data_IF_957298324543
#
_entry.id   IF_957298324543
#
_cell.length_a   1.000
_cell.length_b   1.000
_cell.length_c   1.000
_cell.angle_alpha   90.00
_cell.angle_beta   90.00
_cell.angle_gamma   90.00
#
_symmetry.space_group_name_H-M   'P 1'
#
loop_
_entity.id
_entity.type
_entity.pdbx_description
1 polymer ?
#
# COMPACT_ATOMS: atom_id res chain seq x y z
N UNK A 1 -0.51 -9.29 -38.51
CA UNK A 1 1.42 -9.04 -38.76
C UNK A 1 1.92 -10.04 -37.79
N UNK A 2 3.20 -10.24 -37.96
CA UNK A 2 4.04 -11.15 -37.06
C UNK A 2 4.72 -10.05 -36.25
N UNK A 3 4.69 -9.63 -35.02
CA UNK A 3 5.45 -8.77 -34.20
C UNK A 3 6.65 -8.25 -34.78
N UNK A 4 7.36 -7.19 -35.23
CA UNK A 4 8.82 -7.14 -35.20
C UNK A 4 9.69 -7.37 -33.71
N UNK A 5 10.89 -7.97 -33.79
CA UNK A 5 12.00 -8.80 -33.02
C UNK A 5 12.84 -8.40 -33.12
N UNK A 6 13.67 -8.04 -32.02
CA UNK A 6 15.18 -8.57 -31.53
C UNK A 6 15.61 -9.42 -30.89
N UNK A 7 16.59 -9.73 -31.77
CA UNK A 7 17.13 -11.10 -30.82
C UNK A 7 18.33 -10.56 -29.62
N UNK A 8 17.64 -10.97 -27.81
CA UNK A 8 19.14 -11.12 -27.17
C UNK A 8 19.40 -12.00 -26.52
N UNK A 9 20.20 -12.00 -25.63
CA UNK A 9 21.11 -13.49 -25.69
C UNK A 9 21.46 -12.97 -24.18
N UNK A 10 21.50 -14.71 -23.45
CA UNK A 10 21.47 -14.53 -21.87
C UNK A 10 22.51 -15.78 -21.52
N UNK A 11 22.79 -16.21 -20.65
CA UNK A 11 23.40 -17.67 -20.09
C UNK A 11 22.94 -18.64 -20.79
N UNK A 12 21.46 -18.67 -20.72
CA UNK A 12 20.08 -20.02 -21.28
C UNK A 12 20.23 -19.63 -22.74
N UNK A 13 20.80 -18.69 -23.50
CA UNK A 13 20.73 -18.47 -24.76
C UNK A 13 19.69 -17.39 -25.14
N UNK A 14 19.42 -17.22 -27.12
CA UNK A 14 18.46 -16.27 -26.92
C UNK A 14 17.48 -16.33 -26.97
N UNK A 15 16.66 -15.26 -27.53
CA UNK A 15 15.17 -15.10 -27.26
C UNK A 15 14.75 -13.67 -27.91
N UNK A 16 13.68 -14.22 -28.45
CA UNK A 16 12.94 -12.80 -29.47
C UNK A 16 12.64 -12.05 -28.72
N UNK A 17 12.81 -11.26 -28.25
CA UNK A 17 12.36 -9.63 -27.71
C UNK A 17 11.04 -8.79 -28.61
N UNK A 18 10.29 -8.48 -28.44
CA UNK A 18 9.51 -7.46 -29.10
C UNK A 18 10.38 -6.33 -29.20
N UNK A 19 10.01 -5.50 -30.67
CA UNK A 19 10.92 -4.60 -30.74
C UNK A 19 10.84 -2.91 -30.42
N UNK A 20 9.64 -3.13 -29.95
CA UNK A 20 8.83 -1.90 -29.22
C UNK A 20 9.37 -2.13 -27.72
N UNK A 21 9.12 -3.17 -27.45
CA UNK A 21 9.04 -3.60 -25.58
C UNK A 21 10.76 -2.91 -25.15
N UNK A 22 10.52 -2.08 -23.58
CA UNK A 22 11.65 -1.52 -23.52
C UNK A 22 12.33 -2.03 -22.01
N UNK A 23 11.60 -3.25 -21.70
CA UNK A 23 11.72 -4.34 -21.50
C UNK A 23 12.51 -5.55 -22.57
N UNK A 24 13.09 -6.01 -21.81
CA UNK A 24 14.40 -7.10 -22.12
C UNK A 24 14.47 -8.72 -22.12
N UNK A 25 14.83 -9.30 -22.06
CA UNK A 25 14.91 -10.59 -22.28
C UNK A 25 15.04 -11.37 -20.58
N UNK A 26 15.40 -10.98 -19.58
CA UNK A 26 15.03 -11.94 -18.28
C UNK A 26 13.98 -11.02 -17.97
N UNK A 27 12.80 -10.06 -18.60
CA UNK A 27 11.64 -9.60 -18.34
C UNK A 27 10.70 -10.86 -19.05
N UNK A 28 11.30 -11.25 -20.51
CA UNK A 28 10.59 -11.98 -21.20
C UNK A 28 10.27 -13.48 -20.68
N UNK A 29 11.43 -13.83 -20.21
CA UNK A 29 11.76 -15.73 -19.29
C UNK A 29 10.92 -15.21 -17.78
N UNK A 30 10.55 -13.86 -17.59
CA UNK A 30 10.03 -13.97 -16.11
C UNK A 30 8.35 -14.47 -16.45
N UNK A 31 8.00 -13.53 -17.54
CA UNK A 31 6.52 -13.49 -18.49
C UNK A 31 6.75 -15.35 -19.14
N UNK A 32 7.47 -16.17 -19.31
CA UNK A 32 6.79 -17.07 -19.51
C UNK A 32 7.48 -18.27 -18.39
N UNK A 33 7.51 -18.04 -17.15
CA UNK A 33 7.86 -18.81 -15.71
C UNK A 33 7.09 -18.10 -14.98
N UNK A 34 6.32 -17.08 -14.67
CA UNK A 34 5.17 -16.94 -13.76
C UNK A 34 4.21 -16.27 -14.39
N UNK A 35 3.11 -16.97 -14.78
CA UNK A 35 1.63 -16.74 -15.01
C UNK A 35 0.72 -17.27 -13.85
N UNK A 36 0.76 -16.56 -12.72
CA UNK A 36 -0.01 -17.41 -11.24
C UNK A 36 -1.31 -16.33 -11.09
N UNK A 37 -0.63 -14.99 -10.59
CA UNK A 37 -2.14 -14.07 -10.03
C UNK A 37 -2.58 -13.34 -10.96
N UNK A 38 -2.26 -12.97 -12.60
CA UNK A 38 -3.16 -12.38 -13.29
C UNK A 38 -2.68 -10.56 -12.76
N UNK A 39 -1.82 -10.54 -11.91
CA UNK A 39 -1.75 -8.77 -11.27
C UNK A 39 -0.27 -9.10 -11.77
N UNK A 40 0.02 -7.80 -12.43
CA UNK A 40 1.13 -7.42 -12.50
C UNK A 40 2.17 -6.16 -11.93
N UNK A 41 3.19 -6.00 -12.04
CA UNK A 41 3.95 -5.37 -11.27
C UNK A 41 3.61 -3.46 -12.05
N UNK A 42 3.32 -3.58 -13.30
CA UNK A 42 2.57 -2.22 -13.82
C UNK A 42 1.82 -2.03 -12.78
N UNK A 43 0.98 -2.50 -12.53
CA UNK A 43 -0.30 -2.37 -11.33
C UNK A 43 -0.09 -1.30 -10.24
N UNK A 44 1.48 -1.37 -9.94
CA UNK A 44 1.94 -0.72 -8.43
C UNK A 44 2.68 0.16 -9.17
N UNK A 45 2.82 1.29 -9.81
CA UNK A 45 3.06 2.64 -10.08
C UNK A 45 4.40 3.04 -8.93
N UNK A 46 4.25 3.07 -7.40
CA UNK A 46 5.10 3.38 -6.59
C UNK A 46 6.00 2.70 -6.38
N UNK A 47 6.06 1.37 -6.23
CA UNK A 47 6.87 0.17 -6.19
C UNK A 47 7.87 0.65 -7.55
N UNK A 48 7.27 0.76 -8.68
CA UNK A 48 8.31 0.88 -9.79
C UNK A 48 9.25 2.22 -9.59
N UNK A 49 8.35 2.90 -9.34
CA UNK A 49 9.03 4.42 -8.68
C UNK A 49 10.39 4.38 -7.73
N UNK A 50 10.27 3.50 -6.63
CA UNK A 50 11.13 3.29 -5.58
C UNK A 50 12.20 2.39 -6.07
N UNK A 51 12.04 1.86 -7.02
CA UNK A 51 12.99 0.97 -8.09
C UNK A 51 13.86 1.80 -8.67
N UNK A 52 13.21 2.58 -9.36
CA UNK A 52 14.05 3.48 -9.94
C UNK A 52 14.67 4.68 -9.48
N UNK A 53 14.24 5.09 -8.88
CA UNK A 53 15.15 6.00 -7.51
C UNK A 53 16.36 5.18 -6.96
N UNK A 54 16.37 3.89 -6.65
CA UNK A 54 17.28 2.99 -6.09
C UNK A 54 18.34 3.51 -7.30
N UNK A 55 17.97 2.53 -8.94
CA UNK A 55 19.03 3.16 -9.94
C UNK A 55 19.67 4.31 -9.88
N UNK A 56 18.90 5.17 -9.83
CA UNK A 56 19.18 6.85 -9.76
C UNK A 56 20.98 7.03 -8.98
N UNK A 57 20.15 6.58 -7.42
CA UNK A 57 21.06 7.15 -6.69
C UNK A 57 22.46 6.27 -6.62
N UNK A 58 22.32 4.81 -6.86
CA UNK A 58 23.21 3.85 -7.15
C UNK A 58 24.01 4.49 -8.13
N UNK A 59 23.39 5.16 -9.66
CA UNK A 59 24.46 5.41 -10.52
C UNK A 59 24.83 7.03 -10.09
N UNK A 60 24.13 7.76 -9.21
CA UNK A 60 25.02 9.16 -8.88
C UNK A 60 26.23 8.82 -7.96
N UNK A 61 26.31 7.87 -7.15
CA UNK A 61 27.41 7.31 -6.12
C UNK A 61 28.48 6.51 -7.19
N UNK A 62 28.29 5.94 -7.99
CA UNK A 62 29.18 5.52 -8.98
C UNK A 62 29.93 6.16 -9.79
N UNK A 63 29.06 7.32 -10.03
CA UNK A 63 29.93 8.16 -10.65
C UNK A 63 30.71 9.05 -9.92
N UNK A 64 30.67 9.10 -8.66
CA UNK A 64 31.14 10.16 -7.71
C UNK A 64 33.05 9.45 -7.23
N UNK A 65 32.14 7.76 -7.40
CA UNK A 65 33.57 7.07 -6.79
C UNK A 65 34.21 6.90 -7.82
N UNK A 66 33.49 6.90 -9.36
CA UNK A 66 34.52 6.57 -10.08
C UNK A 66 34.57 5.20 -10.78
N UNK A 67 33.43 4.69 -10.59
CA UNK A 67 33.45 3.12 -11.25
C UNK A 67 32.03 3.23 -12.20
N UNK A 68 31.97 4.43 -12.89
CA UNK A 68 31.04 4.38 -14.12
C UNK A 68 31.44 5.44 -14.62
N UNK A 69 31.58 5.29 -16.06
CA UNK A 69 31.49 6.31 -17.14
C UNK A 69 30.86 7.13 -17.25
N UNK A 70 31.17 9.17 -17.03
CA UNK A 70 29.97 9.83 -16.77
C UNK A 70 29.41 9.72 -17.99
N UNK A 71 29.25 9.68 -19.53
CA UNK A 71 28.65 9.44 -19.98
C UNK A 71 27.52 8.88 -20.21
N UNK A 72 28.04 7.72 -19.68
CA UNK A 72 26.79 5.77 -19.22
C UNK A 72 26.07 6.65 -18.24
N UNK A 73 26.52 7.42 -16.88
CA UNK A 73 25.76 7.52 -16.00
C UNK A 73 24.79 8.72 -16.14
N UNK A 74 25.27 9.67 -17.19
CA UNK A 74 24.22 10.89 -17.03
C UNK A 74 22.83 10.40 -18.16
N UNK A 75 23.48 9.19 -19.15
CA UNK A 75 22.04 8.47 -19.51
C UNK A 75 21.29 8.00 -18.73
N UNK A 76 22.13 7.22 -17.28
CA UNK A 76 20.98 6.26 -17.03
C UNK A 76 20.11 7.69 -16.15
N UNK A 77 20.58 8.38 -15.69
CA UNK A 77 20.40 9.44 -15.14
C UNK A 77 19.40 9.80 -15.83
N UNK A 78 19.23 10.34 -16.96
CA UNK A 78 17.99 11.11 -17.69
C UNK A 78 16.93 9.90 -17.78
N UNK A 79 16.94 8.31 -18.39
CA UNK A 79 16.28 7.24 -18.29
C UNK A 79 15.37 7.54 -16.56
N UNK A 80 16.33 7.04 -15.73
CA UNK A 80 15.24 7.47 -14.39
C UNK A 80 14.84 8.59 -14.45
N UNK A 81 15.22 9.65 -14.60
CA UNK A 81 14.21 10.77 -14.80
C UNK A 81 12.86 10.57 -16.03
N UNK A 82 12.93 10.44 -16.71
CA UNK A 82 11.95 10.15 -17.60
C UNK A 82 10.65 9.16 -17.26
N UNK A 83 11.22 8.04 -16.56
CA UNK A 83 10.15 7.11 -15.69
C UNK A 83 9.74 8.17 -14.24
N UNK A 84 10.23 8.89 -13.60
CA UNK A 84 10.12 9.55 -12.51
C UNK A 84 9.53 10.35 -12.83
N UNK A 85 10.28 11.58 -13.30
CA UNK A 85 9.40 13.14 -13.47
C UNK A 85 7.85 12.61 -14.79
N UNK A 86 8.21 11.80 -15.79
CA UNK A 86 7.40 11.86 -16.80
C UNK A 86 6.56 10.75 -17.52
N UNK A 87 6.53 9.90 -16.64
CA UNK A 87 5.92 8.24 -15.85
C UNK A 87 6.08 8.13 -17.02
N UNK A 88 7.19 8.04 -18.01
CA UNK A 88 7.61 7.31 -19.07
C UNK A 88 7.94 5.69 -18.74
N UNK A 89 7.01 4.68 -19.97
CA UNK A 89 7.31 3.17 -19.58
C UNK A 89 6.90 2.81 -18.32
N UNK A 90 6.15 2.80 -17.21
CA UNK A 90 5.30 2.52 -16.30
C UNK A 90 4.51 1.16 -17.07
N UNK A 91 3.85 1.31 -17.94
CA UNK A 91 3.30 0.18 -18.53
C UNK A 91 4.17 -1.05 -18.94
N UNK A 92 5.65 -0.83 -19.20
CA UNK A 92 7.15 -1.53 -19.22
C UNK A 92 7.54 -2.73 -18.41
N UNK A 93 6.55 -3.23 -17.03
CA UNK A 93 6.41 -3.44 -15.97
C UNK A 93 5.89 -5.14 -16.55
N UNK A 94 5.65 -5.97 -17.25
CA UNK A 94 4.52 -6.77 -17.07
C UNK A 94 4.84 -8.22 -16.43
N UNK A 95 5.86 -8.39 -15.32
CA UNK A 95 5.93 -9.45 -14.78
C UNK A 95 4.70 -9.48 -13.60
N UNK A 96 4.90 -11.18 -13.44
CA UNK A 96 3.86 -10.90 -11.94
C UNK A 96 4.24 -11.24 -10.81
N UNK A 97 2.92 -10.29 -9.98
CA UNK A 97 3.66 -9.90 -8.05
C UNK A 97 4.25 -10.93 -8.04
N UNK A 98 3.35 -12.71 -8.09
CA UNK A 98 4.38 -13.41 -7.50
C UNK A 98 5.29 -14.32 -8.66
N UNK A 99 6.82 -14.14 -7.95
CA UNK A 99 7.72 -14.43 -8.30
C UNK A 99 8.74 -15.29 -7.84
N UNK A 100 9.23 -16.03 -8.35
CA UNK A 100 10.44 -16.96 -7.91
C UNK A 100 11.95 -15.93 -7.93
N UNK A 101 12.78 -16.18 -6.95
CA UNK A 101 14.41 -15.60 -6.85
C UNK A 101 14.65 -14.08 -6.20
N UNK A 102 13.56 -13.79 -5.18
CA UNK A 102 13.59 -13.03 -4.34
C UNK A 102 13.39 -11.04 -4.97
N UNK A 103 12.69 -11.46 -5.93
CA UNK A 103 12.68 -10.12 -7.34
C UNK A 103 13.59 -10.01 -7.76
N UNK A 104 14.09 -10.73 -8.67
CA UNK A 104 15.48 -10.79 -9.34
C UNK A 104 14.75 -10.56 -10.64
N UNK A 105 13.32 -10.62 -10.76
CA UNK A 105 12.52 -10.77 -12.57
C UNK A 105 12.35 -8.91 -12.47
N UNK A 106 11.82 -8.33 -10.91
CA UNK A 106 11.36 -6.98 -10.85
C UNK A 106 12.70 -6.40 -10.98
N UNK A 107 13.86 -6.17 -10.38
CA UNK A 107 15.17 -6.16 -10.50
C UNK A 107 15.55 -5.84 -11.92
N UNK A 108 15.99 -6.87 -12.76
CA UNK A 108 16.15 -6.82 -14.08
C UNK A 108 15.36 -5.95 -14.91
N UNK A 109 14.04 -6.62 -14.95
CA UNK A 109 12.93 -5.40 -15.62
C UNK A 109 13.04 -4.52 -15.80
N UNK A 110 13.55 -3.78 -13.93
CA UNK A 110 14.02 -2.47 -14.03
C UNK A 110 15.01 -1.80 -14.86
N UNK A 111 16.51 -2.80 -14.51
CA UNK A 111 17.82 -2.46 -15.53
C UNK A 111 17.65 -2.55 -16.35
N UNK A 112 16.68 -3.42 -17.12
CA UNK A 112 16.23 -3.28 -18.82
C UNK A 112 16.16 -2.04 -19.24
N UNK A 113 14.40 -1.67 -18.77
CA UNK A 113 13.64 -0.51 -18.87
C UNK A 113 14.79 0.27 -18.69
N UNK A 114 15.77 0.74 -17.80
CA UNK A 114 16.93 1.97 -17.93
C UNK A 114 17.79 1.89 -19.19
N UNK A 115 18.37 0.66 -19.29
CA UNK A 115 19.14 0.40 -20.07
C UNK A 115 18.61 0.94 -21.48
N UNK A 116 17.50 0.70 -21.79
CA UNK A 116 17.07 0.72 -23.22
C UNK A 116 16.61 2.12 -23.05
N UNK A 117 16.28 2.88 -22.10
CA UNK A 117 15.47 4.23 -22.21
C UNK A 117 17.42 4.98 -22.64
N UNK A 118 18.03 4.76 -21.97
CA UNK A 118 19.27 5.18 -21.75
C UNK A 118 20.28 4.94 -23.35
N UNK A 119 19.96 3.79 -23.63
CA UNK A 119 20.41 3.67 -25.32
C UNK A 119 20.04 4.52 -26.21
N UNK A 120 18.35 4.83 -26.56
CA UNK A 120 17.48 5.42 -27.18
C UNK A 120 18.09 7.53 -26.50
N UNK A 121 18.33 7.54 -25.44
CA UNK A 121 18.83 8.94 -25.49
C UNK A 121 20.12 9.03 -26.25
N UNK A 122 21.32 8.12 -26.25
CA UNK A 122 22.37 8.15 -26.85
C UNK A 122 22.37 7.85 -28.35
N UNK A 123 20.97 7.80 -28.83
CA UNK A 123 21.06 7.42 -30.53
C UNK A 123 21.50 5.88 -30.86
N UNK A 124 21.09 5.35 -29.97
CA UNK A 124 21.14 3.54 -30.34
C UNK A 124 20.10 3.01 -30.25
N UNK A 125 20.12 1.76 -30.90
CA UNK A 125 18.73 0.91 -30.78
C UNK A 125 18.60 0.11 -29.52
N UNK A 126 17.49 -0.10 -29.18
CA UNK A 126 17.06 -1.02 -27.70
C UNK A 126 18.28 -2.50 -28.09
N UNK A 127 18.11 -3.33 -26.75
CA UNK A 127 19.41 -3.72 -26.70
C UNK A 127 20.91 -3.97 -27.03
N UNK A 128 21.37 -2.76 -27.64
CA UNK A 128 22.47 -2.52 -27.90
C UNK A 128 23.42 -2.56 -26.64
N UNK A 129 23.18 -3.69 -25.74
CA UNK A 129 24.18 -3.76 -24.36
C UNK A 129 25.51 -4.08 -24.35
N UNK A 130 25.69 -3.52 -25.58
CA UNK A 130 27.36 -3.46 -25.61
C UNK A 130 27.92 -2.01 -25.30
N UNK A 131 26.61 -1.03 -25.56
CA UNK A 131 26.63 -0.21 -24.80
C UNK A 131 26.31 0.81 -23.57
N UNK A 132 24.94 -0.04 -23.63
CA UNK A 132 24.47 0.60 -21.65
C UNK A 132 24.23 -0.87 -21.95
N UNK A 133 24.75 -1.47 -20.44
CA UNK A 133 24.78 -3.13 -20.06
C UNK A 133 23.94 -3.11 -18.82
N UNK A 134 22.59 -3.76 -18.81
CA UNK A 134 21.34 -3.80 -17.90
C UNK A 134 22.14 -4.05 -16.26
N UNK A 135 23.10 -5.03 -16.50
CA UNK A 135 24.05 -5.78 -15.17
C UNK A 135 25.21 -4.71 -15.18
N UNK A 136 26.01 -4.73 -16.02
CA UNK A 136 27.36 -4.28 -16.00
C UNK A 136 27.40 -2.40 -15.48
N UNK A 137 26.13 -1.41 -16.11
CA UNK A 137 25.82 -0.56 -15.74
C UNK A 137 25.00 -0.26 -14.48
N UNK A 138 23.93 -0.55 -15.07
CA UNK A 138 22.22 0.22 -14.59
C UNK A 138 22.61 -0.56 -13.03
N UNK A 139 22.59 -1.75 -13.27
CA UNK A 139 23.03 -2.68 -11.64
C UNK A 139 24.68 -2.33 -11.11
N UNK A 140 25.33 -1.96 -11.25
CA UNK A 140 26.72 -1.51 -10.84
C UNK A 140 26.87 -0.93 -9.46
N UNK A 141 27.58 -2.59 -8.66
CA UNK A 141 27.39 -2.52 -6.87
C UNK A 141 26.26 -2.80 -6.40
N UNK A 142 25.54 -3.27 -7.04
CA UNK A 142 24.58 -3.67 -6.59
C UNK A 142 24.38 -5.50 -6.55
N UNK A 143 23.56 -6.08 -5.95
CA UNK A 143 22.98 -7.49 -5.74
C UNK A 143 21.10 -6.98 -6.21
N UNK A 144 20.20 -7.93 -6.36
CA UNK A 144 18.64 -7.78 -6.42
C UNK A 144 18.71 -7.95 -4.62
N UNK A 145 19.32 -8.41 -3.81
CA UNK A 145 19.35 -8.75 -2.42
C UNK A 145 19.26 -7.31 -1.32
N UNK A 146 19.96 -6.37 -1.63
CA UNK A 146 20.09 -4.69 -1.51
C UNK A 146 19.24 -3.74 -2.44
N UNK A 147 19.01 -3.79 -3.68
CA UNK A 147 18.09 -3.01 -4.28
C UNK A 147 16.74 -2.91 -4.76
N UNK A 148 16.49 -4.26 -4.62
CA UNK A 148 14.88 -4.87 -4.21
C UNK A 148 14.33 -4.30 -3.32
N UNK A 149 14.90 -4.62 -1.87
CA UNK A 149 14.22 -4.15 -0.60
C UNK A 149 14.31 -2.67 -0.27
N UNK A 150 15.13 -2.25 -1.06
CA UNK A 150 15.32 -0.70 -0.68
C UNK A 150 13.90 0.25 -1.70
N UNK A 151 13.89 -0.33 -3.08
CA UNK A 151 13.15 0.02 -4.14
C UNK A 151 11.52 -0.37 -3.42
N UNK A 152 11.28 -1.90 -2.43
CA UNK A 152 9.82 -1.92 -2.35
C UNK A 152 9.94 -1.11 -0.87
N UNK A 153 10.77 -0.97 -0.19
CA UNK A 153 10.54 0.08 1.22
C UNK A 153 10.24 1.49 0.73
N UNK A 154 11.13 2.08 -0.30
CA UNK A 154 10.28 3.54 -0.73
C UNK A 154 9.32 3.39 -1.51
N UNK A 155 8.71 2.45 -2.26
CA UNK A 155 7.34 2.39 -3.20
C UNK A 155 6.21 2.07 -2.12
N UNK A 156 6.76 1.22 -0.70
CA UNK A 156 5.62 1.28 0.21
C UNK A 156 5.01 2.34 1.29
N UNK A 157 6.45 3.10 1.66
CA UNK A 157 6.44 4.24 1.95
C UNK A 157 5.48 5.00 1.35
N UNK A 158 5.36 5.29 -0.37
CA UNK A 158 5.04 6.30 -0.46
C UNK A 158 3.79 5.77 -0.74
N UNK A 159 3.17 4.38 -0.72
CA UNK A 159 1.76 3.80 -0.95
C UNK A 159 1.18 4.07 0.55
N UNK A 160 1.58 4.51 1.34
CA UNK A 160 0.87 4.33 2.99
C UNK A 160 0.98 6.15 2.66
N UNK A 161 1.59 6.53 2.59
CA UNK A 161 1.41 8.55 2.67
C UNK A 161 0.42 8.25 1.85
N UNK A 162 -0.13 7.81 0.46
CA UNK A 162 -1.40 7.85 -0.44
C UNK A 162 -2.39 7.01 0.55
N UNK A 163 -2.70 6.26 1.43
CA UNK A 163 -3.35 5.78 2.27
C UNK A 163 -3.73 6.48 3.55
N UNK A 164 -2.65 6.85 4.19
CA UNK A 164 -3.05 8.32 5.04
C UNK A 164 -3.82 9.21 4.77
N UNK A 165 -3.54 9.53 3.88
CA UNK A 165 -4.17 11.14 2.68
C UNK A 165 -5.84 10.62 2.59
N UNK A 166 -5.99 9.36 2.38
CA UNK A 166 -7.48 9.31 2.04
C UNK A 166 -8.44 8.85 3.56
N UNK A 167 -7.53 8.11 4.58
CA UNK A 167 -8.37 7.98 5.64
C UNK A 167 -8.23 9.52 6.45
N UNK A 168 -7.34 10.50 6.32
CA UNK A 168 -7.82 11.51 7.12
C UNK A 168 -9.15 12.59 6.00
N UNK A 169 -9.25 11.90 4.60
CA UNK A 169 -10.76 12.83 4.31
C UNK A 169 -11.82 11.77 4.58
N UNK A 170 -11.78 10.47 4.95
CA UNK A 170 -12.87 10.04 5.69
C UNK A 170 -13.11 10.07 7.09
N UNK A 171 -12.07 10.99 7.72
CA UNK A 171 -12.22 11.16 9.19
C UNK A 171 -12.88 12.65 9.69
N UNK A 172 -12.49 13.44 8.21
CA UNK A 172 -13.00 14.82 8.47
C UNK A 172 -14.69 15.06 7.58
N UNK A 173 -15.05 13.98 6.77
CA UNK A 173 -16.42 13.48 6.39
C UNK A 173 -17.22 12.97 7.88
N UNK A 174 -16.85 11.98 8.49
CA UNK A 174 -17.43 11.26 9.68
C UNK A 174 -17.31 13.03 10.62
N UNK A 175 -16.17 13.62 10.97
CA UNK A 175 -16.50 14.73 11.90
C UNK A 175 -17.56 15.66 11.43
N UNK A 176 -16.93 15.60 9.86
CA UNK A 176 -18.74 16.59 9.34
C UNK A 176 -20.07 15.91 10.03
N UNK A 177 -19.98 14.94 9.81
CA UNK A 177 -21.57 14.15 9.94
C UNK A 177 -21.68 14.22 12.01
N UNK A 178 -20.69 14.23 12.83
CA UNK A 178 -20.84 14.44 14.21
C UNK A 178 -21.37 15.82 14.63
N UNK A 179 -20.85 16.77 13.92
CA UNK A 179 -21.10 18.29 13.95
C UNK A 179 -22.45 18.33 13.29
N UNK A 180 -23.09 17.89 12.51
CA UNK A 180 -24.40 17.76 11.49
C UNK A 180 -25.32 17.71 12.99
N UNK A 181 -24.92 15.99 13.25
CA UNK A 181 -25.97 15.33 14.22
C UNK A 181 -25.28 15.78 15.89
N UNK A 182 -24.92 16.92 16.12
CA UNK A 182 -24.75 17.16 17.68
C UNK A 182 -26.31 17.30 18.28
N UNK A 183 -27.11 17.62 18.05
CA UNK A 183 -28.28 17.77 18.55
C UNK A 183 -29.16 16.28 18.98
N UNK A 184 -29.56 15.94 18.15
CA UNK A 184 -30.09 14.38 17.72
C UNK A 184 -30.10 13.34 18.91
N UNK A 185 -30.81 13.66 19.60
CA UNK A 185 -30.75 12.47 20.92
C UNK A 185 -30.92 10.93 20.51
N UNK A 186 -30.35 10.27 20.90
CA UNK A 186 -30.71 9.00 20.91
C UNK A 186 -30.04 8.00 21.92
N UNK A 187 -31.07 6.57 21.71
CA UNK A 187 -30.67 5.76 23.02
C UNK A 187 -28.92 5.02 22.95
N UNK A 188 -28.27 4.93 23.65
CA UNK A 188 -27.03 4.36 23.46
C UNK A 188 -27.12 3.05 24.36
N UNK A 189 -26.25 1.77 23.33
CA UNK A 189 -26.43 0.64 23.37
C UNK A 189 -25.06 -0.03 23.87
N UNK A 190 -25.34 -0.93 24.72
CA UNK A 190 -24.46 -2.01 25.48
C UNK A 190 -24.54 -3.68 24.98
N UNK A 191 -23.99 -4.25 24.54
CA UNK A 191 -24.78 -5.93 24.43
C UNK A 191 -25.68 -5.79 23.33
N UNK A 192 -25.63 -4.75 22.71
CA UNK A 192 -27.17 -4.24 21.56
C UNK A 192 -28.60 -4.22 22.99
N UNK A 193 -28.22 -4.22 23.94
CA UNK A 193 -29.37 -3.34 25.23
C UNK A 193 -29.39 -2.03 25.26
N UNK A 194 -30.41 -1.42 25.43
CA UNK A 194 -30.71 -0.01 26.12
C UNK A 194 -29.96 0.95 27.51
N UNK A 195 -28.75 1.69 27.13
CA UNK A 195 -27.88 1.74 28.44
C UNK A 195 -28.16 2.94 28.89
N UNK A 196 -27.91 4.00 28.43
CA UNK A 196 -28.58 5.53 28.18
C UNK A 196 -28.32 6.54 27.32
N UNK A 197 -28.68 7.61 27.57
CA UNK A 197 -29.16 8.31 26.26
C UNK A 197 -27.67 9.30 25.88
N UNK A 198 -27.49 9.21 24.61
CA UNK A 198 -26.69 10.01 24.18
C UNK A 198 -26.95 10.98 22.55
N UNK A 199 -26.14 11.74 22.24
CA UNK A 199 -26.30 12.33 20.50
C UNK A 199 -25.58 11.38 19.92
N UNK A 200 -26.37 11.12 18.59
CA UNK A 200 -25.82 10.54 17.48
C UNK A 200 -24.92 10.86 16.94
N UNK A 201 -24.40 12.75 17.47
CA UNK A 201 -23.23 13.13 17.15
C UNK A 201 -21.60 12.93 17.75
N UNK A 202 -22.43 12.41 18.90
CA UNK A 202 -20.84 11.55 19.79
C UNK A 202 -20.94 10.20 19.22
N UNK A 203 -21.73 9.73 18.97
CA UNK A 203 -21.22 8.22 18.24
C UNK A 203 -20.38 8.40 16.95
N UNK A 204 -20.78 9.68 15.92
CA UNK A 204 -20.06 9.28 14.86
C UNK A 204 -18.69 10.29 15.12
N UNK A 205 -18.69 11.48 16.42
CA UNK A 205 -17.48 11.60 16.99
C UNK A 205 -16.56 10.47 17.41
N UNK A 206 -16.93 9.63 17.99
CA UNK A 206 -16.29 8.28 18.40
C UNK A 206 -15.47 7.72 17.34
N UNK A 207 -16.44 7.56 16.01
CA UNK A 207 -15.89 6.94 15.25
C UNK A 207 -15.07 7.47 14.96
N UNK A 208 -15.03 8.88 14.58
CA UNK A 208 -13.95 9.84 14.23
C UNK A 208 -12.39 9.12 14.81
N UNK A 209 -12.64 9.68 16.14
CA UNK A 209 -11.47 9.37 16.79
C UNK A 209 -10.74 7.96 17.02
N UNK A 210 -11.76 6.64 16.77
CA UNK A 210 -11.44 5.67 16.37
C UNK A 210 -10.68 5.17 15.34
N UNK A 211 -10.70 6.06 13.89
CA UNK A 211 -9.74 6.03 13.20
C UNK A 211 -8.69 7.18 13.31
N UNK A 212 -8.66 8.47 13.78
CA UNK A 212 -7.67 8.83 13.94
C UNK A 212 -6.37 8.60 14.74
N UNK A 213 -6.60 7.56 15.81
CA UNK A 213 -5.85 6.51 16.16
C UNK A 213 -4.96 5.79 15.35
N UNK A 214 -5.27 5.31 14.19
CA UNK A 214 -4.76 4.86 13.52
C UNK A 214 -3.32 5.87 12.20
N UNK A 215 -3.62 7.04 12.35
CA UNK A 215 -3.00 7.84 11.41
C UNK A 215 -1.40 8.11 12.12
N UNK A 216 -1.58 8.46 13.29
CA UNK A 216 -0.04 8.22 13.71
C UNK A 216 0.58 6.91 13.59
N UNK A 217 -0.37 5.55 14.23
CA UNK A 217 0.12 4.38 13.73
C UNK A 217 0.81 4.13 12.39
N UNK A 218 -0.33 4.50 11.30
CA UNK A 218 0.93 4.37 10.11
C UNK A 218 2.09 5.31 9.91
N UNK A 219 1.68 6.20 10.25
CA UNK A 219 3.39 7.38 10.37
C UNK A 219 4.51 6.46 10.55
N UNK A 220 3.83 6.24 12.50
CA UNK A 220 5.29 5.63 12.76
C UNK A 220 5.77 4.12 12.39
N UNK A 221 4.76 3.53 11.97
CA UNK A 221 5.45 2.16 11.19
C UNK A 221 6.43 2.51 9.88
N UNK A 222 5.54 3.61 8.74
CA UNK A 222 6.12 4.13 7.67
C UNK A 222 7.51 4.04 8.09
N UNK A 223 7.96 4.70 9.11
CA UNK A 223 9.11 5.56 9.77
C UNK A 223 10.31 4.59 9.76
N UNK A 224 9.78 2.93 9.66
CA UNK A 224 10.81 1.45 9.72
C UNK A 224 11.14 1.37 8.58
N UNK A 225 10.56 1.78 7.43
CA UNK A 225 10.80 1.48 6.58
C UNK A 225 12.13 1.95 5.84
N UNK A 226 12.10 3.84 6.06
CA UNK A 226 13.32 4.21 5.89
C UNK A 226 14.41 3.96 6.76
N UNK A 227 14.76 2.95 6.91
CA UNK A 227 16.13 2.27 7.22
C UNK A 227 16.25 0.96 5.39
N UNK A 228 17.32 1.52 4.93
CA UNK A 228 17.66 0.62 4.32
C UNK A 228 18.88 -0.27 3.99
N UNK A 229 19.16 -1.66 3.76
CA UNK A 229 19.85 -2.43 3.37
C UNK A 229 20.97 -2.09 1.76
N UNK A 230 20.89 -0.65 1.06
CA UNK A 230 21.38 -0.87 0.00
C UNK A 230 22.99 -0.44 0.35
N UNK A 231 23.54 -1.10 -0.60
CA UNK A 231 25.04 -1.15 -0.34
C UNK A 231 25.67 -2.48 0.24
N UNK A 232 24.87 -3.41 0.58
CA UNK A 232 24.49 -4.54 1.29
C UNK A 232 25.33 -5.48 0.50
N UNK A 233 25.01 -5.51 -1.06
CA UNK A 233 25.15 -6.17 -2.28
C UNK A 233 24.61 -7.49 -2.13
N UNK A 234 24.86 -8.91 -1.83
CA UNK A 234 24.53 -10.24 -2.16
C UNK A 234 24.11 -10.93 -0.79
N UNK A 235 25.14 -10.04 0.52
CA UNK A 235 24.56 -11.03 1.61
C UNK A 235 24.44 -10.04 2.66
N UNK A 236 25.40 -8.83 2.79
CA UNK A 236 25.49 -7.67 3.78
C UNK A 236 26.89 -7.46 4.20
N UNK A 237 27.61 -8.04 3.18
CA UNK A 237 29.16 -7.49 3.38
C UNK A 237 29.57 -6.58 2.35
N UNK A 238 29.16 -6.00 1.07
CA UNK A 238 29.50 -5.00 0.44
C UNK A 238 30.10 -5.90 -0.41
N UNK A 239 30.36 -6.79 -0.98
CA UNK A 239 31.22 -7.41 -1.93
C UNK A 239 31.07 -6.61 -3.21
N UNK A 240 32.19 -6.59 -3.82
CA UNK A 240 32.22 -5.46 -5.35
C UNK A 240 31.85 -3.79 -5.54
N UNK A 241 31.44 -3.69 -4.10
CA UNK A 241 31.67 -2.18 -4.02
C UNK A 241 33.15 -1.68 -3.42
N UNK A 242 33.05 -0.40 -4.09
CA UNK A 242 34.59 0.68 -3.64
C UNK A 242 34.21 1.11 -2.21
N UNK A 243 35.08 1.49 -1.51
CA UNK A 243 35.16 1.87 -0.46
C UNK A 243 34.22 3.35 -0.46
N UNK A 244 33.34 3.43 0.59
CA UNK A 244 32.32 4.68 0.92
C UNK A 244 31.17 4.42 0.15
N UNK A 245 30.71 3.83 -0.53
CA UNK A 245 29.51 3.17 -1.39
C UNK A 245 28.33 2.97 -0.62
N UNK A 246 28.19 2.58 0.25
CA UNK A 246 27.31 2.58 1.17
C UNK A 246 26.46 3.80 2.05
N UNK A 247 27.35 4.45 2.17
CA UNK A 247 27.66 6.06 2.63
C UNK A 247 27.13 7.36 1.82
N UNK A 248 27.55 6.87 0.41
CA UNK A 248 27.49 8.07 -0.87
C UNK A 248 26.01 7.17 -1.37
N UNK A 249 25.97 6.14 -1.82
CA UNK A 249 24.73 5.68 -2.50
C UNK A 249 23.37 5.90 -1.07
N UNK A 250 23.18 5.61 -0.40
CA UNK A 250 22.34 6.51 1.42
C UNK A 250 21.85 7.73 0.88
N UNK A 251 23.13 8.71 0.89
CA UNK A 251 23.02 10.16 0.41
C UNK A 251 22.61 10.27 -0.42
N UNK A 252 23.00 10.07 -1.67
CA UNK A 252 22.24 9.96 -2.91
C UNK A 252 20.71 9.82 -3.14
N UNK A 253 20.69 8.43 -2.04
CA UNK A 253 19.10 8.11 -2.14
C UNK A 253 18.43 9.19 -1.05
N UNK A 254 18.54 9.80 -0.24
CA UNK A 254 18.15 11.04 0.45
C UNK A 254 17.94 12.23 -0.71
N UNK A 255 18.88 12.62 -1.22
CA UNK A 255 18.47 13.74 -2.40
C UNK A 255 18.11 12.71 -3.97
N UNK A 256 17.94 12.53 -4.29
CA UNK A 256 16.79 11.72 -5.12
C UNK A 256 15.35 11.65 -4.44
N UNK A 257 15.25 11.17 -3.62
CA UNK A 257 14.00 10.89 -2.83
C UNK A 257 13.20 12.51 -2.18
N UNK A 258 14.01 13.44 -1.69
CA UNK A 258 13.94 14.39 -0.74
C UNK A 258 13.52 13.79 0.62
N UNK A 259 13.72 12.61 0.59
CA UNK A 259 13.36 12.02 2.12
C UNK A 259 14.49 11.94 2.82
N UNK A 260 14.63 12.91 3.99
CA UNK A 260 16.05 13.09 4.63
C UNK A 260 16.18 12.08 5.69
N UNK A 261 15.15 11.10 6.29
CA UNK A 261 15.14 10.56 7.77
C UNK A 261 15.67 9.20 6.86
N UNK A 262 15.49 8.86 5.45
CA UNK A 262 16.17 7.67 4.82
C UNK A 262 18.13 7.20 5.98
N UNK A 263 18.04 6.08 6.24
CA UNK A 263 19.26 6.03 6.78
C UNK A 263 19.86 4.23 5.95
N UNK A 264 20.82 4.53 6.10
CA UNK A 264 21.44 2.65 6.03
C UNK A 264 21.38 2.56 7.28
N UNK A 265 21.19 0.86 7.49
CA UNK A 265 21.47 -0.37 8.13
C UNK A 265 22.25 -0.21 8.72
N UNK A 266 22.59 -0.36 10.46
CA UNK A 266 23.84 -0.19 10.98
C UNK A 266 24.41 -1.73 11.29
N UNK A 267 23.49 -2.61 10.88
CA UNK A 267 24.10 -4.19 10.29
C UNK A 267 23.67 -4.51 8.91
N UNK A 268 24.31 -4.75 8.27
CA UNK A 268 23.68 -5.05 6.64
C UNK A 268 23.40 -6.25 6.39
N UNK A 269 24.23 -7.45 7.06
CA UNK A 269 23.95 -8.69 7.25
C UNK A 269 22.56 -9.37 7.64
N UNK A 270 22.12 -8.68 9.51
CA UNK A 270 20.85 -8.64 9.54
C UNK A 270 19.78 -7.86 8.38
N UNK A 271 19.71 -6.90 8.28
CA UNK A 271 18.91 -5.95 7.77
C UNK A 271 18.35 -6.78 6.16
N UNK A 272 19.38 -7.69 5.37
CA UNK A 272 19.36 -7.89 4.31
C UNK A 272 18.47 -9.25 4.01
N UNK A 273 18.25 -10.33 5.11
CA UNK A 273 17.47 -10.90 5.86
C UNK A 273 15.75 -10.35 6.40
N UNK A 274 15.71 -9.69 7.27
CA UNK A 274 14.99 -9.08 8.24
C UNK A 274 13.52 -8.60 7.51
N UNK A 275 12.75 -9.13 7.73
CA UNK A 275 11.39 -8.39 7.30
C UNK A 275 10.34 -7.73 7.90
N UNK A 276 10.92 -7.52 9.46
CA UNK A 276 10.31 -6.82 10.53
C UNK A 276 9.46 -5.77 10.45
N UNK A 277 10.14 -4.91 9.96
CA UNK A 277 9.15 -3.60 9.26
C UNK A 277 8.68 -3.52 8.66
N UNK A 278 7.83 -4.59 7.73
CA UNK A 278 7.17 -4.95 6.88
C UNK A 278 6.11 -5.41 7.70
N UNK A 279 6.27 -6.46 8.35
CA UNK A 279 5.32 -6.96 9.25
C UNK A 279 4.69 -6.21 10.47
N UNK A 280 5.49 -5.21 10.60
CA UNK A 280 4.89 -4.02 11.60
C UNK A 280 4.19 -3.37 10.68
N UNK A 281 4.09 -2.88 9.43
CA UNK A 281 4.11 -1.90 9.03
C UNK A 281 2.13 -2.56 8.19
N UNK A 282 2.00 -4.00 8.17
CA UNK A 282 1.25 -4.23 7.56
C UNK A 282 0.42 -4.76 9.08
N UNK A 283 0.88 -5.05 10.20
CA UNK A 283 -0.12 -5.34 11.58
C UNK A 283 -0.96 -3.74 11.57
N UNK A 284 -0.04 -2.50 10.81
CA UNK A 284 -1.18 -1.40 11.77
C UNK A 284 -1.87 -1.31 9.94
N UNK A 285 -1.94 -1.44 9.22
CA UNK A 285 -2.94 -2.10 7.95
C UNK A 285 -4.07 -2.80 8.56
N UNK A 286 -3.43 -3.51 8.87
CA UNK A 286 -4.75 -4.89 9.35
C UNK A 286 -5.46 -4.00 10.79
N UNK A 287 -4.79 -3.42 11.50
CA UNK A 287 -5.29 -2.77 12.29
C UNK A 287 -6.28 -1.74 12.18
N UNK A 288 -5.89 -0.82 11.50
CA UNK A 288 -6.92 0.22 10.50
C UNK A 288 -8.38 -0.71 9.60
N UNK A 289 -8.14 -1.39 9.12
CA UNK A 289 -9.11 -2.50 8.76
C UNK A 289 -10.30 -3.26 9.69
N UNK A 290 -9.69 -3.76 10.74
CA UNK A 290 -10.05 -4.02 12.25
C UNK A 290 -11.14 -3.19 12.95
N UNK A 291 -10.60 -1.44 12.64
CA UNK A 291 -11.92 -0.22 12.89
C UNK A 291 -12.39 0.08 12.16
N UNK A 292 -12.24 0.14 10.92
CA UNK A 292 -13.12 0.35 9.76
C UNK A 292 -14.29 -0.77 9.66
N UNK A 293 -13.80 -2.04 9.79
CA UNK A 293 -14.94 -3.02 9.63
C UNK A 293 -15.79 -3.02 10.55
N UNK A 294 -15.83 -2.58 11.97
CA UNK A 294 -16.41 -2.38 13.00
C UNK A 294 -17.43 -1.29 13.10
N UNK A 295 -16.64 -0.11 12.36
CA UNK A 295 -17.79 1.14 11.82
C UNK A 295 -18.58 0.66 11.28
N UNK A 296 -18.39 -0.22 9.81
CA UNK A 296 -19.18 -0.43 9.02
C UNK A 296 -20.39 -0.95 9.72
N UNK A 297 -19.83 -2.44 10.56
CA UNK A 297 -20.72 -3.32 11.08
C UNK A 297 -22.48 -2.10 11.99
N UNK A 298 -21.42 -1.00 12.39
CA UNK A 298 -22.46 -0.16 13.56
C UNK A 298 -23.33 0.28 11.77
N UNK A 299 -22.64 1.20 11.38
CA UNK A 299 -23.99 1.39 10.14
C UNK A 299 -24.88 0.93 9.37
N UNK A 300 -24.48 -0.40 9.71
CA UNK A 300 -25.35 -1.74 9.04
C UNK A 300 -26.55 -1.71 9.58
N UNK A 301 -26.14 -1.75 11.38
CA UNK A 301 -26.75 -2.21 12.59
C UNK A 301 -27.67 -0.67 12.48
N UNK A 302 -27.20 0.63 12.72
CA UNK A 302 -28.08 1.98 13.08
C UNK A 302 -29.21 1.52 11.82
N UNK A 303 -28.78 1.38 10.43
CA UNK A 303 -29.64 1.79 9.02
C UNK A 303 -30.68 0.45 9.09
N UNK A 304 -30.54 -0.55 9.92
CA UNK A 304 -31.41 -1.76 10.00
C UNK A 304 -32.84 -1.65 9.68
N UNK A 305 -33.76 -2.09 9.12
CA UNK A 305 -35.38 -1.99 8.74
C UNK A 305 -35.71 -1.72 7.83
N UNK A 306 -36.40 -0.65 7.36
CA UNK A 306 -36.52 0.28 8.16
C UNK A 306 -37.42 0.40 10.00
N UNK A 307 -38.23 -0.67 9.34
CA UNK A 307 -39.52 -0.84 9.74
C UNK A 307 -39.49 -1.57 11.55
N UNK A 308 -38.43 -2.95 10.91
CA UNK A 308 -38.35 -4.26 11.62
C UNK A 308 -36.86 -3.97 12.54
N UNK A 309 -36.21 -3.02 12.52
CA UNK A 309 -35.24 -2.58 13.00
C UNK A 309 -34.71 -1.41 13.85
N UNK A 310 -34.09 -1.14 13.94
CA UNK A 310 -33.29 0.00 14.24
C UNK A 310 -33.51 1.08 14.16
N UNK A 311 -33.33 1.26 12.54
CA UNK A 311 -33.83 2.83 11.75
C UNK A 311 -33.45 3.85 12.00
N UNK A 312 -32.55 3.91 12.90
CA UNK A 312 -31.75 5.29 13.68
C UNK A 312 -31.07 6.36 12.55
N UNK A 313 -30.68 5.49 11.38
CA UNK A 313 -30.36 6.11 10.38
C UNK A 313 -30.74 5.90 9.02
N UNK A 314 -30.25 6.38 7.92
CA UNK A 314 -30.65 6.37 6.61
C UNK A 314 -29.57 6.77 5.83
N UNK A 315 -28.97 5.28 5.35
CA UNK A 315 -27.69 4.99 4.23
C UNK A 315 -27.98 6.08 2.73
N UNK A 316 -27.55 6.50 2.28
CA UNK A 316 -27.87 6.81 0.45
C UNK A 316 -28.34 5.70 -0.12
N UNK A 317 -29.33 5.44 -1.15
CA UNK A 317 -29.90 4.33 -1.72
C UNK A 317 -28.93 4.44 -3.09
N UNK A 318 -28.01 2.72 -3.15
CA UNK A 318 -27.40 3.15 -4.13
C UNK A 318 -27.43 2.07 -5.20
N UNK A 319 -28.09 1.03 -5.24
CA UNK A 319 -28.68 -0.03 -5.97
C UNK A 319 -30.32 -0.82 -4.84
N UNK A 320 -31.33 -0.88 -6.32
CA UNK A 320 -32.54 -1.80 -6.24
C UNK A 320 -31.79 -3.14 -5.43
N UNK A 321 -32.10 -3.29 -4.12
CA UNK A 321 -31.69 -4.16 -2.82
C UNK A 321 -32.34 -5.82 -3.64
N UNK A 322 -33.15 -6.03 -4.30
CA UNK A 322 -33.92 -7.36 -4.30
C UNK A 322 -34.54 -7.83 -5.20
N UNK A 323 -34.65 -9.15 -6.18
CA UNK A 323 -35.12 -8.91 -7.35
C UNK A 323 -36.47 -9.42 -7.20
N UNK A 324 -37.19 -10.07 -5.82
CA UNK A 324 -38.22 -10.40 -5.55
C UNK A 324 -38.75 -9.75 -4.20
N UNK A 325 -38.38 -8.89 -3.83
CA UNK A 325 -38.80 -8.07 -2.35
C UNK A 325 -38.81 -6.05 -3.05
N UNK A 326 -39.80 -5.73 -3.67
CA UNK A 326 -40.18 -4.25 -3.94
C UNK A 326 -39.66 -3.63 -2.97
N UNK A 327 -39.13 -2.59 -3.23
CA UNK A 327 -38.61 -1.01 -2.42
C UNK A 327 -37.64 -1.75 -1.61
N UNK A 328 -36.85 -2.44 -1.27
CA UNK A 328 -35.77 -3.26 -0.44
C UNK A 328 -34.35 -2.69 -0.53
N UNK A 329 -33.84 -1.78 0.11
CA UNK A 329 -32.64 -1.45 -0.48
C UNK A 329 -31.21 -1.73 0.78
N UNK A 330 -30.18 -2.07 0.02
CA UNK A 330 -29.37 -2.48 1.08
C UNK A 330 -28.10 -2.02 1.23
N UNK A 331 -27.52 -2.03 2.42
CA UNK A 331 -26.10 -1.25 2.95
C UNK A 331 -25.07 -1.59 2.37
N UNK A 332 -24.90 -1.43 0.69
CA UNK A 332 -24.36 -2.43 -0.21
C UNK A 332 -22.54 -1.81 0.28
N UNK A 333 -22.51 -0.75 0.39
CA UNK A 333 -21.80 0.05 0.70
C UNK A 333 -20.56 -0.39 2.18
N UNK A 334 -21.47 -0.31 3.01
CA UNK A 334 -20.20 -0.85 4.17
C UNK A 334 -20.06 -2.37 4.18
N UNK A 335 -21.47 -3.52 3.11
CA UNK A 335 -21.18 -4.24 3.43
C UNK A 335 -19.57 -5.03 2.54
N UNK A 336 -18.98 -4.06 1.07
CA UNK A 336 -18.06 -4.10 0.10
C UNK A 336 -16.38 -3.80 1.44
N UNK A 337 -17.19 -2.95 2.05
CA UNK A 337 -15.87 -2.36 2.89
C UNK A 337 -15.52 -3.33 4.08
N UNK A 338 -17.03 -4.07 4.45
CA UNK A 338 -16.48 -5.17 5.15
C UNK A 338 -15.56 -6.26 4.65
N UNK A 339 -15.59 -6.88 3.30
CA UNK A 339 -15.70 -7.88 2.39
C UNK A 339 -14.03 -7.33 2.20
N UNK A 340 -13.63 -6.21 1.71
CA UNK A 340 -12.23 -5.39 2.04
C UNK A 340 -10.98 -5.85 3.05
N UNK A 341 -11.76 -5.29 3.82
CA UNK A 341 -11.67 -5.79 5.25
C UNK A 341 -10.96 -6.97 5.85
N UNK A 342 -11.87 -7.85 5.37
CA UNK A 342 -11.48 -9.09 5.44
C UNK A 342 -10.88 -9.57 4.99
N UNK A 343 -10.64 -8.98 3.75
CA UNK A 343 -9.49 -9.81 2.73
C UNK A 343 -7.67 -9.11 3.34
N UNK A 344 -8.04 -8.04 3.77
CA UNK A 344 -6.88 -7.15 4.65
C UNK A 344 -6.31 -7.85 5.90
N UNK A 345 -7.10 -8.73 6.59
CA UNK A 345 -6.71 -9.43 7.27
C UNK A 345 -6.66 -10.72 7.06
N UNK A 346 -7.01 -11.57 6.19
CA UNK A 346 -6.83 -12.62 5.28
C UNK A 346 -4.74 -12.39 5.09
N UNK A 347 -4.71 -11.78 4.45
CA UNK A 347 -3.36 -10.96 3.96
C UNK A 347 -2.41 -10.58 4.75
N UNK A 348 -2.47 -10.68 6.31
CA UNK A 348 -1.79 -9.89 7.37
C UNK A 348 -0.97 -12.27 7.61
N UNK A 349 -2.08 -12.37 7.54
CA UNK A 349 -1.59 -13.91 8.17
C UNK A 349 -0.68 -14.63 6.79
N UNK A 350 -0.72 -14.55 5.67
CA UNK A 350 -0.01 -14.29 4.49
C UNK A 350 1.73 -14.12 4.17
N UNK A 351 1.44 -12.21 5.07
CA UNK A 351 2.92 -11.83 5.05
C UNK A 351 3.24 -12.38 6.59
N UNK A 352 2.79 -12.93 7.29
CA UNK A 352 3.25 -13.67 8.30
C UNK A 352 4.01 -14.73 8.44
N UNK A 353 3.40 -15.55 7.31
CA UNK A 353 3.95 -17.19 7.11
C UNK A 353 5.32 -16.69 6.49
N UNK A 354 4.97 -15.42 5.13
CA UNK A 354 6.32 -15.05 4.53
C UNK A 354 7.53 -14.84 5.14
N UNK A 355 7.22 -13.86 5.91
CA UNK A 355 8.14 -13.34 7.10
C UNK A 355 8.75 -14.27 7.68
N UNK A 356 8.09 -15.07 8.41
CA UNK A 356 8.67 -16.25 9.37
C UNK A 356 9.84 -17.23 8.23
N UNK A 357 9.27 -17.54 7.05
CA UNK A 357 9.79 -18.45 6.43
C UNK A 357 11.15 -18.53 5.52
N UNK A 358 11.81 -16.56 6.00
CA UNK A 358 13.33 -16.66 5.64
C UNK A 358 14.58 -17.38 6.33
N UNK A 359 15.54 -17.78 5.56
CA UNK A 359 16.20 -18.64 5.85
C UNK A 359 17.79 -18.31 5.50
N UNK A 360 18.48 -18.14 6.76
CA UNK A 360 20.22 -17.46 6.51
C UNK A 360 19.99 -15.95 6.09
N UNK A 361 20.60 -15.95 5.29
CA UNK A 361 21.12 -14.68 4.98
C UNK A 361 20.48 -13.94 3.94
N UNK A 362 18.59 -14.18 3.47
CA UNK A 362 17.71 -13.70 2.94
C UNK A 362 16.90 -13.94 3.18
N UNK A 363 15.73 -13.85 2.94
CA UNK A 363 14.45 -14.06 2.82
C UNK A 363 13.87 -13.77 1.44
N UNK A 364 13.36 -15.20 0.82
CA UNK A 364 13.45 -15.11 -0.59
C UNK A 364 11.51 -14.96 -0.47
N UNK A 365 10.78 -14.77 -0.19
CA UNK A 365 9.54 -14.65 -0.07
C UNK A 365 9.04 -13.15 -0.06
N UNK A 366 9.84 -12.24 -0.11
CA UNK A 366 9.52 -10.76 0.09
C UNK A 366 8.10 -10.90 -1.33
N UNK A 367 8.74 -10.92 -2.77
CA UNK A 367 7.73 -10.54 -3.75
C UNK A 367 5.96 -10.74 -3.23
N UNK A 368 5.52 -12.05 -2.37
CA UNK A 368 4.59 -12.10 -1.58
C UNK A 368 4.17 -11.00 -0.84
N UNK A 369 5.21 -10.86 0.07
CA UNK A 369 4.70 -9.62 1.39
C UNK A 369 4.77 -8.22 0.38
N UNK A 370 5.56 -8.27 -0.86
CA UNK A 370 4.92 -6.93 -1.50
C UNK A 370 3.71 -7.13 -1.93
N UNK A 371 3.44 -7.94 -2.82
CA UNK A 371 1.96 -7.98 -3.70
C UNK A 371 0.93 -8.32 -2.66
N UNK A 372 0.69 -8.74 -1.54
CA UNK A 372 -0.11 -8.66 -0.41
C UNK A 372 0.19 -7.50 0.53
N UNK A 373 0.98 -6.51 0.58
CA UNK A 373 1.49 -5.37 0.94
C UNK A 373 0.06 -4.12 0.40
N UNK A 374 0.65 -4.04 -1.19
CA UNK A 374 0.43 -3.26 -1.69
C UNK A 374 -1.16 -3.50 -2.51
N UNK A 375 -1.66 -4.90 -2.29
CA UNK A 375 -2.99 -4.78 -2.76
C UNK A 375 -3.63 -4.63 -1.47
N UNK A 376 -3.20 -4.69 -0.16
CA UNK A 376 -3.89 -4.37 1.21
C UNK A 376 -4.41 -2.85 1.00
N UNK A 377 -3.19 -1.85 1.07
CA UNK A 377 -2.98 -0.75 0.87
C UNK A 377 -4.00 -0.05 -0.31
N UNK A 378 -4.06 -0.72 -1.57
CA UNK A 378 -4.83 -0.25 -2.99
C UNK A 378 -6.22 -0.19 -2.45
N UNK A 379 -6.78 -1.66 -2.01
CA UNK A 379 -7.94 -2.00 -1.72
C UNK A 379 -8.67 -1.48 -0.50
N UNK A 380 -8.12 -1.07 0.86
CA UNK A 380 -8.63 0.33 1.86
C UNK A 380 -8.47 1.52 1.58
N UNK A 381 -7.67 2.11 0.51
CA UNK A 381 -7.80 3.33 -0.24
C UNK A 381 -9.52 3.50 -0.92
N UNK A 382 -9.17 2.29 -1.58
CA UNK A 382 -10.59 2.39 -2.71
C UNK A 382 -11.65 2.11 -1.55
N UNK A 383 -11.20 1.27 -0.89
CA UNK A 383 -12.85 1.44 -0.07
C UNK A 383 -13.08 2.03 0.73
N UNK A 384 -11.77 3.28 1.33
CA UNK A 384 -12.49 4.35 2.46
C UNK A 384 -12.74 5.30 1.28
N UNK A 385 -12.43 5.85 -0.07
CA UNK A 385 -12.96 6.71 -0.29
C UNK A 385 -14.44 6.13 -0.98
N UNK A 386 -14.67 4.97 -1.49
CA UNK A 386 -16.30 4.57 -1.75
C UNK A 386 -16.66 5.23 -0.41
N UNK A 387 -16.30 4.64 1.13
CA UNK A 387 -17.50 4.92 2.04
C UNK A 387 -18.15 6.23 1.90
N UNK A 388 -16.70 6.82 2.42
CA UNK A 388 -16.86 8.29 1.96
C UNK A 388 -17.88 9.03 1.03
N UNK A 389 -17.47 9.05 0.18
CA UNK A 389 -18.52 9.52 -1.09
C UNK A 389 -19.59 9.19 -1.46
N UNK A 390 -19.78 7.27 -0.97
CA UNK A 390 -21.02 7.11 -1.54
C UNK A 390 -21.61 6.76 -0.43
N UNK A 391 -21.59 6.77 0.98
CA UNK A 391 -22.07 6.12 2.10
C UNK A 391 -22.01 7.79 3.44
N UNK A 392 -20.68 7.97 3.48
CA UNK A 392 -21.14 9.15 4.82
C UNK A 392 -21.49 10.23 4.51
N UNK A 393 -20.92 10.86 3.48
CA UNK A 393 -21.72 12.08 3.38
C UNK A 393 -23.01 11.93 3.08
N UNK A 394 -23.39 11.13 2.70
CA UNK A 394 -24.91 11.26 2.16
C UNK A 394 -25.51 10.81 3.49
N UNK A 395 -25.55 10.57 4.77
CA UNK A 395 -25.97 9.95 5.36
C UNK A 395 -27.45 10.86 6.42
N UNK A 396 -28.38 10.13 7.13
CA UNK A 396 -29.47 10.77 7.51
C UNK A 396 -29.80 10.83 9.01
N UNK A 397 -29.99 11.50 9.64
CA UNK A 397 -30.67 10.89 10.82
C UNK A 397 -32.04 10.56 10.81
N UNK A 398 -32.59 9.72 11.86
CA UNK A 398 -34.12 9.81 11.35
C UNK A 398 -34.35 9.64 13.26
N UNK A 399 -34.22 10.99 13.52
CA UNK A 399 -34.70 11.93 14.52
C UNK A 399 -35.93 11.81 15.32
N UNK A 400 -37.31 11.17 14.91
CA UNK A 400 -38.18 10.62 15.11
C UNK A 400 -38.12 9.49 15.86
N UNK A 401 -37.17 8.60 15.38
CA UNK A 401 -37.31 7.21 15.66
C UNK A 401 -36.13 7.11 17.22
N UNK A 402 -35.26 8.04 17.16
CA UNK A 402 -33.96 8.57 17.74
C UNK A 402 -34.97 8.60 19.26
N UNK A 403 -35.68 9.73 19.02
CA UNK A 403 -36.05 10.29 20.01
C UNK A 403 -37.02 9.02 20.48
N UNK A 404 -37.88 8.55 19.79
CA UNK A 404 -38.72 7.58 20.25
C UNK A 404 -38.14 6.55 20.95
N UNK A 405 -37.32 6.33 20.71
CA UNK A 405 -36.74 5.10 21.30
C UNK A 405 -35.77 6.00 22.78
N UNK A 406 -35.51 6.85 22.99
CA UNK A 406 -34.97 7.29 23.97
C UNK A 406 -36.39 7.01 24.95
N UNK A 407 -37.67 7.63 24.43
CA UNK A 407 -38.71 8.25 25.70
C UNK A 407 -39.20 7.15 25.61
N UNK A 408 -39.06 5.75 24.73
CA UNK A 408 -39.62 4.55 25.51
C UNK A 408 -38.80 3.77 26.29
N UNK A 409 -37.54 4.06 26.64
CA UNK A 409 -35.87 3.36 27.38
C UNK A 409 -36.61 3.66 28.64
N UNK A 410 -36.43 2.65 29.69
CA UNK A 410 -36.38 3.08 30.59
C UNK A 410 -34.85 3.25 31.54
N UNK A 411 -33.60 3.33 30.25
CA UNK A 411 -32.16 3.81 30.42
C UNK A 411 -32.41 5.64 30.77
N UNK A 412 -33.10 6.00 30.59
CA UNK A 412 -33.47 7.48 31.26
C UNK A 412 -33.61 7.53 33.05
N UNK A 413 -34.01 6.23 33.44
CA UNK A 413 -34.15 6.36 35.27
C UNK A 413 -32.59 6.20 36.04
N UNK A 414 -31.90 5.81 35.00
CA UNK A 414 -30.42 6.03 35.09
C UNK A 414 -30.04 7.38 35.87
N UNK A 415 -30.37 7.95 35.23
CA UNK A 415 -29.69 10.16 34.97
C UNK A 415 -30.70 10.42 36.64
N UNK A 416 -31.66 9.65 37.36
CA UNK A 416 -32.18 9.66 38.31
C UNK A 416 -31.79 9.06 39.55
N UNK A 417 -30.79 8.23 39.45
CA UNK A 417 -30.11 7.25 40.11
C UNK A 417 -29.13 8.25 41.68
N UNK A 418 -29.06 9.14 41.07
CA UNK A 418 -28.10 9.96 42.31
C UNK A 418 -28.78 10.80 43.21
N UNK A 419 -30.40 10.60 42.81
CA UNK A 419 -31.34 11.43 43.40
C UNK A 419 -32.32 10.46 44.31
N UNK A 420 -32.88 9.52 43.91
CA UNK A 420 -33.39 8.09 44.27
C UNK A 420 -33.31 7.11 44.67
N UNK A 421 -31.69 6.99 44.20
CA UNK A 421 -30.74 5.78 44.58
C UNK A 421 -31.07 4.55 43.83
N UNK A 422 -30.46 3.87 43.52
CA UNK A 422 -30.56 2.29 42.39
C UNK A 422 -31.69 1.56 43.36
N UNK A 423 -31.96 1.29 43.99
CA UNK A 423 -32.81 0.29 44.17
C UNK A 423 -34.70 1.10 44.08
N UNK A 424 -34.52 2.14 44.17
CA UNK A 424 -35.73 2.79 43.58
C UNK A 424 -36.01 3.34 42.33
N UNK A 425 -34.78 2.77 41.39
CA UNK A 425 -35.12 3.20 39.94
C UNK A 425 -35.11 2.01 39.21
N UNK A 426 -35.19 0.55 40.14
CA UNK A 426 -35.69 -0.41 39.94
C UNK A 426 -37.10 -1.19 39.62
#
# INVERSE_FOLDING_TARGET
>A
MPQATRTEEDLLGPRQVPLEAYWGIHTLRAQENFRISGATIGDEPSFIRGMVQVKKASALANRELGTLDEEITTAIIWACDQVLDKGRCLDQFPIDAFQGGAGTSLNMNTNEVIANLALEHLGYAKGRYDVVHPNDHVNKCQSTNDAYPTGFRLGLYAAVQGLEAELCELIDAILGKSRQFADVLKMGRTQLQDAVPMSLGQEFQAFAVLLDEEVERLIHNAALLLEVNLGATAIGTGLNTPPGYQEAVVRHLREVTGLTDIRGAADLLEATSDTGAYASMHAAIKRLAVKLSKICNDLRLLSSGPRAGLGEIRLPERAAGSSIMPAKVNPIIPEVVNQVCFKVIGNDVTLTFAAEAGQLQLNVMEPVIGQVSFESIRLLRNAMRTLRELCIVGIEANEEVCRRNVLSSIGIVTYLNEVIGHHNGD
#
